data_IF_349921613271
#
_entry.id   IF_349921613271
#
_cell.length_a   1.000
_cell.length_b   1.000
_cell.length_c   1.000
_cell.angle_alpha   90.00
_cell.angle_beta   90.00
_cell.angle_gamma   90.00
#
_symmetry.space_group_name_H-M   'P 1'
#
loop_
_entity.id
_entity.type
_entity.pdbx_description
1 polymer ?
#
# COMPACT_ATOMS: atom_id res chain seq x y z
N UNK A 1 10.34 -25.64 23.71
CA UNK A 1 10.13 -24.98 22.58
C UNK A 1 8.77 -24.96 21.98
N UNK A 2 7.74 -24.29 21.98
CA UNK A 2 6.71 -24.23 21.36
C UNK A 2 6.66 -24.38 19.58
N UNK A 3 6.54 -25.29 18.73
CA UNK A 3 6.56 -25.43 17.63
C UNK A 3 5.94 -24.20 16.75
N UNK A 4 6.79 -23.83 16.11
CA UNK A 4 6.14 -22.57 15.22
C UNK A 4 5.74 -22.66 13.76
N UNK A 5 5.20 -22.37 13.16
CA UNK A 5 4.46 -22.91 11.80
C UNK A 5 4.83 -21.56 11.03
N UNK A 6 5.18 -21.59 9.92
CA UNK A 6 4.77 -20.30 8.51
C UNK A 6 3.67 -20.43 7.72
N UNK A 7 3.66 -19.49 7.54
CA UNK A 7 2.12 -19.19 6.82
C UNK A 7 2.37 -17.97 5.63
N UNK A 8 2.02 -18.49 4.29
CA UNK A 8 1.87 -17.00 3.40
C UNK A 8 0.72 -16.36 3.10
N UNK A 9 0.66 -15.09 3.55
CA UNK A 9 -0.18 -14.06 3.46
C UNK A 9 0.04 -13.06 2.61
N UNK A 10 -1.10 -12.81 1.67
CA UNK A 10 -1.64 -12.08 1.30
C UNK A 10 -2.32 -11.00 1.34
N UNK A 11 -1.14 -9.49 1.85
CA UNK A 11 -1.43 -8.69 2.75
C UNK A 11 -2.55 -7.23 2.41
N UNK A 12 -2.28 -7.04 0.61
CA UNK A 12 -2.87 -6.21 -0.27
C UNK A 12 -3.05 -6.71 -1.63
N UNK A 13 -4.05 -6.39 -1.94
CA UNK A 13 -4.91 -6.74 -3.45
C UNK A 13 -6.43 -6.50 -3.48
N UNK A 14 -6.44 -5.84 -4.60
CA UNK A 14 -7.62 -5.35 -4.68
C UNK A 14 -8.62 -6.19 -5.47
N UNK A 15 -10.01 -6.01 -5.96
CA UNK A 15 -10.95 -6.38 -6.39
C UNK A 15 -11.65 -5.57 -7.60
N UNK A 16 -12.59 -5.79 -7.99
CA UNK A 16 -12.71 -5.25 -9.27
C UNK A 16 -13.96 -4.28 -8.56
N UNK A 17 -13.96 -4.25 -7.43
CA UNK A 17 -14.86 -3.20 -6.25
C UNK A 17 -14.13 -1.98 -6.76
N UNK A 18 -12.81 -1.76 -6.82
CA UNK A 18 -11.59 -0.81 -6.95
C UNK A 18 -12.11 -0.01 -8.08
N UNK A 19 -13.36 0.09 -8.46
CA UNK A 19 -13.25 0.56 -9.85
C UNK A 19 -14.16 1.92 -9.96
N UNK A 20 -14.33 2.78 -11.05
CA UNK A 20 -14.87 3.98 -11.09
C UNK A 20 -14.91 5.24 -10.15
N UNK A 21 -16.14 5.79 -9.49
CA UNK A 21 -15.47 6.65 -8.47
C UNK A 21 -14.08 6.69 -7.45
N UNK A 22 -14.01 5.51 -7.49
CA UNK A 22 -12.96 4.80 -5.96
C UNK A 22 -11.21 5.16 -6.74
N UNK A 23 -11.29 5.06 -8.30
CA UNK A 23 -10.01 5.73 -8.94
C UNK A 23 -9.80 6.70 -9.41
N UNK A 24 -8.80 7.56 -9.36
CA UNK A 24 -8.44 8.66 -9.61
C UNK A 24 -8.06 8.32 -11.22
N UNK A 25 -8.27 7.58 -11.79
CA UNK A 25 -7.75 7.31 -13.47
C UNK A 25 -8.99 7.74 -13.91
N UNK A 26 -10.47 7.02 -13.33
CA UNK A 26 -11.83 7.34 -13.70
C UNK A 26 -11.80 8.71 -14.47
N UNK A 27 -11.38 9.66 -13.92
CA UNK A 27 -12.16 10.93 -14.58
C UNK A 27 -10.99 11.29 -15.76
N UNK A 28 -10.10 10.91 -15.55
CA UNK A 28 -8.91 11.08 -16.84
C UNK A 28 -9.24 10.23 -17.99
N UNK A 29 -9.35 9.56 -17.81
CA UNK A 29 -10.54 8.14 -18.70
C UNK A 29 -11.63 8.76 -20.05
N UNK A 30 -12.50 8.86 -18.87
CA UNK A 30 -13.58 9.87 -19.27
C UNK A 30 -13.54 10.86 -19.60
N UNK A 31 -12.84 11.97 -19.24
CA UNK A 31 -12.19 13.31 -20.38
C UNK A 31 -11.90 13.00 -21.32
N UNK A 32 -10.67 11.99 -21.56
CA UNK A 32 -9.89 11.60 -22.00
C UNK A 32 -10.88 11.18 -23.52
N UNK A 33 -11.59 10.13 -23.62
CA UNK A 33 -12.90 9.73 -24.11
C UNK A 33 -13.80 10.52 -24.75
N UNK A 34 -14.21 11.64 -23.71
CA UNK A 34 -14.96 13.10 -24.29
C UNK A 34 -14.15 13.81 -25.30
N UNK A 35 -13.11 13.72 -24.85
CA UNK A 35 -12.04 14.82 -26.15
C UNK A 35 -12.02 14.60 -27.52
N UNK A 36 -11.86 12.56 -27.50
CA UNK A 36 -11.99 11.97 -28.78
C UNK A 36 -13.40 11.88 -29.85
N UNK A 37 -14.60 11.77 -28.57
CA UNK A 37 -15.57 11.44 -29.40
C UNK A 37 -16.32 12.78 -29.92
N UNK A 38 -15.85 13.63 -28.85
CA UNK A 38 -16.92 15.71 -28.78
C UNK A 38 -18.05 15.42 -28.16
N UNK A 39 -18.32 14.62 -27.04
CA UNK A 39 -19.43 14.26 -26.52
C UNK A 39 -19.28 13.14 -25.04
N UNK A 40 -20.10 13.01 -24.21
CA UNK A 40 -19.55 12.28 -22.89
C UNK A 40 -20.82 11.21 -23.12
N UNK A 41 -19.26 10.15 -22.76
CA UNK A 41 -19.72 8.74 -23.12
C UNK A 41 -19.41 8.25 -21.55
N UNK A 42 -20.51 7.53 -21.07
CA UNK A 42 -20.37 6.47 -19.76
C UNK A 42 -20.14 5.34 -20.52
N UNK A 43 -18.57 5.58 -19.57
CA UNK A 43 -17.71 4.17 -19.93
C UNK A 43 -18.16 3.77 -18.14
N UNK A 44 -17.75 2.09 -18.18
CA UNK A 44 -16.79 1.79 -16.52
C UNK A 44 -15.74 1.97 -16.55
N UNK A 45 -14.69 2.08 -16.25
CA UNK A 45 -13.48 2.03 -15.97
C UNK A 45 -13.27 1.14 -14.28
N UNK A 46 -12.84 0.31 -14.99
CA UNK A 46 -11.94 -0.88 -14.18
C UNK A 46 -10.67 -0.82 -13.39
N UNK A 47 -9.99 -0.71 -12.68
CA UNK A 47 -8.52 -0.75 -12.29
C UNK A 47 -8.06 -1.99 -12.09
N UNK A 48 -8.95 -2.47 -11.40
CA UNK A 48 -8.70 -4.04 -11.06
C UNK A 48 -10.07 -4.89 -11.90
N UNK A 49 -9.46 -6.59 -11.94
CA UNK A 49 -10.31 -7.61 -12.36
C UNK A 49 -10.34 -8.65 -12.03
N UNK A 50 -9.99 -8.54 -10.66
CA UNK A 50 -10.00 -9.72 -9.46
C UNK A 50 -11.34 -9.90 -8.97
N UNK A 51 -12.37 -11.09 -8.99
CA UNK A 51 -13.20 -11.45 -8.25
C UNK A 51 -13.12 -11.75 -6.91
N UNK A 52 -13.56 -11.08 -5.77
CA UNK A 52 -13.33 -11.83 -4.60
C UNK A 52 -13.61 -13.47 -4.53
N UNK A 53 -14.27 -14.45 -5.21
CA UNK A 53 -14.51 -15.89 -5.41
C UNK A 53 -13.08 -16.05 -6.06
N UNK A 54 -12.34 -15.35 -6.61
CA UNK A 54 -11.05 -16.17 -7.65
C UNK A 54 -10.07 -15.74 -6.72
N UNK A 55 -10.15 -15.01 -5.56
CA UNK A 55 -9.21 -15.05 -4.62
C UNK A 55 -9.38 -15.62 -3.35
N UNK A 56 -10.64 -15.88 -2.74
CA UNK A 56 -11.06 -16.97 -2.15
C UNK A 56 -10.41 -18.67 -2.55
N UNK A 57 -10.66 -18.81 -3.87
CA UNK A 57 -9.64 -19.59 -4.34
C UNK A 57 -8.07 -20.58 -4.25
N UNK A 58 -7.61 -18.65 -3.96
CA UNK A 58 -6.30 -18.85 -3.26
C UNK A 58 -5.84 -19.22 -1.83
N UNK A 59 -7.08 -19.73 -1.45
CA UNK A 59 -6.89 -20.34 0.09
C UNK A 59 -6.92 -21.98 0.25
N UNK A 60 -7.07 -22.24 -1.32
CA UNK A 60 -7.30 -23.83 -1.04
C UNK A 60 -5.61 -24.51 -1.29
N UNK A 61 -5.22 -25.58 -0.56
CA UNK A 61 -3.71 -26.21 -0.27
C UNK A 61 -2.83 -26.09 -1.41
N UNK A 62 -3.33 -25.84 -2.58
CA UNK A 62 -2.39 -26.65 -3.74
C UNK A 62 -1.24 -25.02 -3.90
N UNK A 63 -2.57 -23.69 -3.61
CA UNK A 63 -1.74 -22.28 -4.06
C UNK A 63 -0.63 -22.25 -2.91
N UNK A 64 -0.58 -22.94 -1.68
CA UNK A 64 0.66 -22.45 -0.39
C UNK A 64 0.27 -21.24 0.60
N UNK A 65 -0.92 -20.53 0.25
CA UNK A 65 -1.40 -18.92 0.42
C UNK A 65 -2.40 -19.40 1.71
N UNK A 66 -2.38 -18.80 2.96
CA UNK A 66 -2.99 -19.26 4.23
C UNK A 66 -3.93 -18.41 3.98
N UNK A 67 -3.88 -17.16 3.91
CA UNK A 67 -4.58 -16.22 4.13
C UNK A 67 -4.45 -14.96 3.60
N UNK A 68 -5.68 -14.14 3.18
CA UNK A 68 -5.60 -13.08 2.15
C UNK A 68 -6.71 -12.14 2.65
N UNK A 69 -6.12 -10.49 2.00
CA UNK A 69 -6.70 -9.43 2.72
C UNK A 69 -6.84 -8.71 1.26
N UNK A 70 -8.33 -8.69 0.96
CA UNK A 70 -8.54 -7.16 0.18
C UNK A 70 -8.65 -5.88 0.93
N UNK A 71 -7.67 -5.37 0.23
CA UNK A 71 -7.87 -3.66 0.49
C UNK A 71 -8.23 -2.51 -0.72
N UNK A 72 -9.46 -3.04 -1.28
CA UNK A 72 -10.16 -2.27 -2.40
C UNK A 72 -9.75 -0.44 -2.25
N UNK A 73 -9.59 0.36 -2.83
CA UNK A 73 -9.17 1.62 -3.00
C UNK A 73 -10.41 2.32 -2.70
N UNK A 74 -10.95 3.18 -1.65
CA UNK A 74 -11.96 3.92 -1.36
C UNK A 74 -11.62 5.40 -1.20
N UNK A 75 -12.52 6.10 -1.56
CA UNK A 75 -12.18 7.71 -1.11
C UNK A 75 -13.69 8.65 -0.73
N UNK A 76 -13.38 9.54 -0.64
CA UNK A 76 -14.16 10.43 -0.35
C UNK A 76 -16.26 10.55 -1.40
N UNK A 77 -15.76 10.10 -2.67
CA UNK A 77 -16.66 9.91 -3.36
C UNK A 77 -17.19 8.87 -3.20
N UNK A 78 -16.46 7.36 -3.25
CA UNK A 78 -16.96 5.91 -2.58
C UNK A 78 -16.10 5.09 -1.92
N UNK A 79 -16.56 5.10 -0.68
CA UNK A 79 -15.98 3.79 0.20
C UNK A 79 -16.58 2.66 1.03
N UNK A 80 -17.69 1.94 -0.04
CA UNK A 80 -18.61 0.96 -0.33
C UNK A 80 -17.72 -0.41 0.01
N UNK A 81 -18.33 -1.05 1.23
CA UNK A 81 -17.74 -2.30 0.79
C UNK A 81 -17.71 -3.65 0.01
N UNK A 82 -17.29 -4.06 -0.90
CA UNK A 82 -17.38 -5.16 -1.43
C UNK A 82 -18.80 -6.23 -0.80
N UNK A 83 -20.02 -6.24 -1.54
CA UNK A 83 -20.95 -7.59 -0.83
C UNK A 83 -20.07 -8.88 -0.95
N UNK A 84 -19.61 -9.48 -2.23
CA UNK A 84 -19.05 -11.04 -2.14
C UNK A 84 -18.22 -11.08 -1.42
N UNK A 85 -17.11 -9.76 -1.96
CA UNK A 85 -16.27 -10.22 -0.15
C UNK A 85 -16.37 -10.41 1.07
N UNK A 86 -17.24 -9.62 1.73
CA UNK A 86 -17.72 -9.71 2.79
C UNK A 86 -18.91 -11.34 2.88
N UNK A 87 -19.59 -11.75 2.55
CA UNK A 87 -20.33 -12.47 2.40
C UNK A 87 -19.03 -13.78 2.40
N UNK A 88 -18.44 -13.54 1.60
CA UNK A 88 -16.77 -14.78 2.13
C UNK A 88 -16.08 -14.84 3.19
N UNK A 89 -15.90 -13.52 3.32
CA UNK A 89 -15.20 -13.67 4.67
C UNK A 89 -15.85 -13.94 5.82
N UNK A 90 -17.02 -13.83 6.22
CA UNK A 90 -17.96 -14.46 7.15
C UNK A 90 -18.23 -15.39 7.07
N UNK A 91 -17.60 -16.56 6.52
CA UNK A 91 -17.83 -18.43 5.87
C UNK A 91 -16.62 -18.48 6.22
N UNK A 92 -15.31 -17.92 5.09
CA UNK A 92 -14.05 -18.21 5.43
C UNK A 92 -13.36 -17.40 6.31
N UNK A 93 -12.49 -17.77 7.44
CA UNK A 93 -11.78 -17.29 8.59
C UNK A 93 -10.71 -16.64 8.28
N UNK A 94 -9.60 -17.36 6.57
CA UNK A 94 -8.77 -16.89 6.31
C UNK A 94 -8.78 -16.00 5.47
N UNK A 95 -10.06 -15.61 4.81
CA UNK A 95 -10.19 -14.29 3.54
C UNK A 95 -10.89 -13.00 4.87
N UNK A 96 -9.95 -12.01 4.58
CA UNK A 96 -10.12 -10.86 5.27
C UNK A 96 -10.39 -9.36 4.52
N UNK A 97 -11.90 -8.51 4.55
CA UNK A 97 -12.09 -7.41 3.98
C UNK A 97 -11.55 -6.23 5.02
N UNK A 98 -10.54 -5.75 4.15
CA UNK A 98 -10.00 -4.16 4.70
C UNK A 98 -10.46 -2.81 3.74
N UNK A 99 -9.47 -2.35 3.71
CA UNK A 99 -9.47 -1.11 2.89
C UNK A 99 -8.45 -0.53 2.30
N UNK A 100 -8.05 0.38 0.91
CA UNK A 100 -7.09 0.90 0.93
C UNK A 100 -7.71 2.59 0.95
N UNK A 101 -7.30 3.52 2.13
CA UNK A 101 -8.07 4.77 1.91
C UNK A 101 -7.37 5.72 1.20
N UNK A 102 -7.52 6.31 0.12
CA UNK A 102 -7.15 7.68 -0.33
C UNK A 102 -7.07 8.50 0.55
N UNK A 103 -5.83 9.04 1.27
CA UNK A 103 -5.52 10.31 1.90
C UNK A 103 -4.77 10.95 0.86
N UNK A 104 -4.80 12.61 1.79
CA UNK A 104 -4.52 13.91 1.58
C UNK A 104 -3.91 14.43 2.42
N UNK A 105 -2.99 15.66 2.65
CA UNK A 105 -2.01 16.22 3.45
C UNK A 105 -2.46 17.96 3.33
N UNK A 106 -2.46 18.25 4.09
CA UNK A 106 -2.32 20.36 3.85
C UNK A 106 -0.64 20.47 4.05
N UNK A 107 -0.07 20.59 2.78
CA UNK A 107 1.04 21.84 3.01
C UNK A 107 1.11 23.47 3.59
N UNK A 108 2.16 23.48 4.15
CA UNK A 108 1.97 25.09 4.70
C UNK A 108 1.79 26.33 4.71
N UNK A 109 1.52 25.71 2.81
CA UNK A 109 1.03 27.21 2.28
C UNK A 109 -0.61 27.01 2.18
N UNK A 110 -0.72 26.10 2.55
CA UNK A 110 -2.56 25.40 2.95
C UNK A 110 -3.25 24.73 1.41
N UNK A 111 -2.21 24.26 0.90
CA UNK A 111 -2.92 23.32 -0.66
C UNK A 111 -3.04 22.05 0.12
N UNK A 112 -3.91 21.30 -0.52
CA UNK A 112 -4.19 19.57 -0.31
C UNK A 112 -3.73 18.47 -1.66
N UNK A 113 -2.78 18.41 -0.46
CA UNK A 113 -1.28 17.60 -1.75
C UNK A 113 -1.94 15.99 -1.31
N UNK A 114 -2.19 15.11 -2.49
CA UNK A 114 -1.98 13.84 -2.28
C UNK A 114 -0.87 12.65 -1.69
N UNK A 115 -1.70 12.32 -0.49
CA UNK A 115 -0.33 11.83 0.41
C UNK A 115 -0.42 10.10 0.29
N UNK A 116 0.34 9.60 0.87
CA UNK A 116 0.25 8.23 0.58
C UNK A 116 -1.12 7.85 1.00
N UNK A 117 -1.74 6.62 0.56
CA UNK A 117 -2.88 5.93 1.14
C UNK A 117 -2.36 4.94 2.23
N UNK A 118 -3.68 4.92 3.05
CA UNK A 118 -3.75 3.97 4.61
C UNK A 118 -4.47 2.75 4.10
N UNK A 119 -3.58 1.42 4.12
CA UNK A 119 -4.05 -0.19 4.02
C UNK A 119 -4.73 0.13 5.80
N UNK A 120 -5.99 -0.37 5.83
CA UNK A 120 -7.13 -1.23 6.69
C UNK A 120 -7.36 -2.30 6.90
N UNK A 121 -6.54 -3.04 7.68
CA UNK A 121 -7.21 -4.56 8.04
C UNK A 121 -8.42 -4.83 8.59
N UNK A 122 -7.97 -4.30 9.72
CA UNK A 122 -9.48 -4.51 10.91
C UNK A 122 -8.82 -4.74 12.47
N UNK A 123 -9.66 -4.99 13.42
CA UNK A 123 -9.23 -5.00 14.72
C UNK A 123 -9.38 -6.25 15.15
N UNK A 124 -9.42 -6.35 16.52
CA UNK A 124 -9.26 -7.60 17.01
C UNK A 124 -10.32 -8.15 16.95
N UNK A 125 -11.55 -7.62 17.32
CA UNK A 125 -13.20 -7.42 16.83
C UNK A 125 -13.53 -7.70 15.23
N UNK A 126 -14.18 -8.86 15.36
CA UNK A 126 -14.72 -8.88 14.10
C UNK A 126 -15.93 -7.78 13.73
N UNK A 127 -15.87 -7.64 12.72
CA UNK A 127 -17.24 -6.59 12.13
C UNK A 127 -18.51 -7.39 11.90
N UNK A 128 -19.34 -6.22 11.83
CA UNK A 128 -20.50 -6.97 10.99
C UNK A 128 -21.27 -6.29 10.30
N UNK A 129 -21.80 -6.79 9.13
CA UNK A 129 -23.08 -6.61 8.18
C UNK A 129 -23.87 -7.39 8.49
N UNK A 130 -25.03 -7.13 7.92
CA UNK A 130 -26.26 -7.96 8.09
C UNK A 130 -26.02 -8.87 8.55
N UNK A 131 -25.98 -8.50 9.93
CA UNK A 131 -25.95 -9.61 11.02
C UNK A 131 -25.00 -10.89 11.00
N UNK A 132 -23.99 -10.62 10.11
CA UNK A 132 -22.77 -11.87 9.36
C UNK A 132 -21.27 -11.04 10.16
N UNK A 133 -20.58 -12.05 10.99
CA UNK A 133 -19.44 -11.42 11.65
C UNK A 133 -18.27 -11.37 10.37
N UNK A 134 -17.28 -10.93 10.85
CA UNK A 134 -16.60 -11.30 9.77
C UNK A 134 -14.92 -10.18 10.14
N UNK A 135 -13.76 -10.76 9.70
CA UNK A 135 -12.63 -10.17 9.98
C UNK A 135 -12.52 -9.20 8.83
N UNK A 136 -12.30 -8.31 9.45
CA UNK A 136 -12.44 -6.83 8.56
C UNK A 136 -12.73 -5.53 9.15
N UNK A 137 -12.57 -4.60 8.47
CA UNK A 137 -13.59 -2.80 8.72
C UNK A 137 -14.87 -3.29 8.43
N UNK A 138 -16.05 -2.45 9.26
CA UNK A 138 -17.06 -2.45 9.22
C UNK A 138 -17.25 -1.20 8.41
N UNK A 139 -18.79 -1.62 7.37
CA UNK A 139 -19.18 -0.01 6.79
C UNK A 139 -19.34 0.62 7.56
N UNK A 140 -19.65 0.86 8.71
CA UNK A 140 -20.05 2.05 9.57
C UNK A 140 -18.72 2.56 10.10
N UNK A 141 -17.70 1.92 10.64
CA UNK A 141 -16.60 2.63 11.05
C UNK A 141 -15.77 3.42 9.87
N UNK A 142 -16.04 2.94 8.51
CA UNK A 142 -15.75 3.72 7.37
C UNK A 142 -16.57 5.21 6.82
N UNK A 143 -17.80 5.17 6.80
CA UNK A 143 -19.05 5.86 7.13
C UNK A 143 -17.94 7.13 7.79
N UNK A 144 -18.18 6.80 9.18
CA UNK A 144 -16.98 7.33 10.42
C UNK A 144 -15.91 8.17 9.96
N UNK A 145 -15.13 6.80 9.53
CA UNK A 145 -13.54 7.52 9.23
C UNK A 145 -14.16 8.83 8.47
N UNK A 146 -14.26 8.55 7.40
CA UNK A 146 -14.79 9.73 6.05
C UNK A 146 -15.26 11.33 6.41
N UNK A 147 -16.01 10.73 7.80
CA UNK A 147 -16.69 12.11 8.39
C UNK A 147 -15.32 12.61 8.84
N UNK A 148 -15.23 11.87 10.10
CA UNK A 148 -14.15 12.55 11.38
C UNK A 148 -13.48 13.07 10.85
N UNK A 149 -12.53 12.28 9.81
CA UNK A 149 -11.40 13.02 9.25
C UNK A 149 -11.12 13.52 7.97
N UNK A 150 -12.02 14.32 7.53
CA UNK A 150 -12.30 15.14 6.17
C UNK A 150 -11.51 16.23 6.79
N UNK A 151 -10.68 16.79 6.03
CA UNK A 151 -9.86 18.10 6.04
C UNK A 151 -10.22 19.08 5.01
N UNK A 152 -11.35 18.98 4.16
CA UNK A 152 -11.98 20.14 3.29
C UNK A 152 -13.65 19.88 3.02
N UNK A 153 -13.81 20.85 2.42
CA UNK A 153 -15.30 20.66 1.88
C UNK A 153 -15.66 19.94 0.86
N UNK A 154 -14.43 18.91 -0.03
CA UNK A 154 -14.89 17.73 -0.33
C UNK A 154 -14.95 16.66 0.02
N UNK A 155 -14.36 16.69 1.55
CA UNK A 155 -14.50 15.33 2.04
C UNK A 155 -13.32 14.53 2.08
N UNK A 156 -12.42 15.03 1.08
CA UNK A 156 -11.24 14.24 1.40
C UNK A 156 -10.64 14.23 2.75
N UNK A 157 -10.01 13.24 2.99
CA UNK A 157 -9.36 12.61 4.41
C UNK A 157 -8.03 13.01 4.68
N UNK A 158 -7.22 13.76 5.91
CA UNK A 158 -6.41 14.06 5.91
C UNK A 158 -5.46 12.67 6.41
N UNK A 159 -3.97 12.50 6.13
CA UNK A 159 -3.52 10.95 6.90
C UNK A 159 -3.15 10.66 7.77
N UNK A 160 -2.97 11.94 8.31
CA UNK A 160 -2.73 11.94 10.13
C UNK A 160 -3.78 11.70 10.83
N UNK A 161 -5.06 12.25 10.28
CA UNK A 161 -6.33 12.14 10.86
C UNK A 161 -6.79 10.78 10.86
N UNK A 162 -6.49 10.16 9.75
CA UNK A 162 -6.97 8.64 9.71
C UNK A 162 -5.98 7.82 10.46
N UNK A 163 -4.80 8.07 10.53
CA UNK A 163 -4.01 7.31 11.77
C UNK A 163 -4.38 7.21 13.03
N UNK A 164 -4.66 8.59 13.20
CA UNK A 164 -4.93 8.68 15.26
C UNK A 164 -6.49 7.80 14.76
N UNK A 165 -7.02 7.96 14.20
CA UNK A 165 -8.44 7.31 13.96
C UNK A 165 -8.50 6.31 14.58
N UNK A 166 -7.34 5.18 13.53
CA UNK A 166 -7.06 4.09 13.28
C UNK A 166 -6.63 3.32 14.70
N UNK A 167 -5.79 4.01 14.89
CA UNK A 167 -4.73 3.76 16.22
C UNK A 167 -5.66 3.87 17.85
N UNK A 168 -6.36 4.52 17.91
CA UNK A 168 -7.42 4.91 18.83
C UNK A 168 -8.35 3.77 19.02
N UNK A 169 -8.45 3.30 17.76
CA UNK A 169 -9.66 2.11 17.59
C UNK A 169 -8.60 0.62 17.67
N UNK A 170 -7.83 0.83 17.71
CA UNK A 170 -6.98 -0.57 17.62
C UNK A 170 -6.98 -1.55 16.58
N UNK A 171 -7.05 -0.52 15.16
CA UNK A 171 -6.98 -0.76 14.04
C UNK A 171 -5.43 -1.34 13.58
N UNK A 172 -4.84 -2.32 12.70
CA UNK A 172 -4.07 -3.00 12.10
C UNK A 172 -4.34 -1.88 10.33
N UNK A 173 -2.82 -1.41 10.76
CA UNK A 173 -2.58 -0.13 9.74
C UNK A 173 -1.59 -0.36 9.47
N UNK A 174 -1.23 0.37 8.03
CA UNK A 174 -0.10 0.47 7.30
C UNK A 174 -0.45 1.49 5.90
N UNK A 175 1.23 2.14 6.37
CA UNK A 175 1.44 3.50 5.54
C UNK A 175 1.28 2.19 3.66
N UNK A 176 0.36 2.79 2.64
CA UNK A 176 0.66 2.07 1.39
C UNK A 176 1.55 3.26 0.15
N UNK A 177 2.59 2.57 -0.01
CA UNK A 177 3.38 3.16 -1.54
C UNK A 177 4.32 4.78 -1.25
N UNK A 178 4.37 4.99 0.21
CA UNK A 178 5.06 6.52 0.15
C UNK A 178 6.01 7.00 -0.88
N UNK A 179 6.49 6.38 -1.87
CA UNK A 179 7.21 6.68 -2.56
C UNK A 179 7.03 6.48 -4.03
N UNK A 180 5.47 6.11 -4.13
CA UNK A 180 4.76 6.68 -5.65
C UNK A 180 3.31 7.05 -5.33
N UNK A 181 2.69 7.72 -6.39
CA UNK A 181 1.28 8.54 -6.29
C UNK A 181 1.43 9.57 -5.06
N UNK A 182 2.05 10.17 -4.06
CA UNK A 182 2.58 10.97 -3.41
C UNK A 182 3.09 12.25 -4.22
N UNK A 183 2.45 13.64 -3.80
CA UNK A 183 2.89 14.73 -4.00
C UNK A 183 3.37 16.05 -2.60
N UNK A 184 3.91 15.13 -2.10
CA UNK A 184 4.68 15.66 -1.16
C UNK A 184 6.04 15.40 -1.35
N UNK A 185 6.56 17.08 -0.29
CA UNK A 185 8.06 17.10 -0.15
C UNK A 185 8.72 15.72 0.35
N UNK A 186 10.19 15.94 -0.12
CA UNK A 186 10.98 14.57 0.67
C UNK A 186 11.02 14.45 2.28
N UNK A 187 10.71 15.82 2.56
CA UNK A 187 11.26 15.84 4.63
C UNK A 187 9.72 15.45 4.95
N UNK A 188 8.67 16.49 4.14
CA UNK A 188 7.37 16.09 4.87
C UNK A 188 7.11 14.73 5.02
N UNK A 189 7.13 14.16 3.39
CA UNK A 189 7.04 12.21 2.96
C UNK A 189 7.50 11.30 4.53
N UNK A 190 8.91 11.75 4.43
CA UNK A 190 10.08 11.31 5.43
C UNK A 190 9.09 11.49 7.36
N UNK A 191 9.03 12.68 7.18
CA UNK A 191 8.27 12.67 8.41
C UNK A 191 7.26 12.17 8.81
N UNK A 192 6.33 11.94 7.46
CA UNK A 192 5.05 11.02 7.65
C UNK A 192 4.79 9.33 7.67
N UNK A 193 6.32 8.65 6.83
CA UNK A 193 6.89 7.79 7.01
C UNK A 193 6.95 7.56 8.45
N UNK A 194 7.51 7.96 9.80
CA UNK A 194 8.03 7.77 10.52
C UNK A 194 6.89 8.15 11.55
N UNK A 195 5.12 8.32 11.02
CA UNK A 195 4.41 8.54 12.20
C UNK A 195 3.72 7.23 11.75
N UNK A 196 4.07 6.12 11.21
CA UNK A 196 3.56 4.87 11.00
C UNK A 196 4.37 3.72 11.60
N UNK A 197 3.56 2.29 12.03
CA UNK A 197 4.36 1.28 12.78
C UNK A 197 4.94 0.55 11.55
N UNK A 198 4.24 0.50 10.26
CA UNK A 198 4.03 -0.44 9.00
C UNK A 198 4.11 0.31 8.55
N UNK A 199 4.82 0.07 7.49
CA UNK A 199 5.37 1.06 5.95
C UNK A 199 5.38 0.04 5.26
N UNK A 200 4.69 -0.32 4.19
CA UNK A 200 4.44 -0.71 2.76
C UNK A 200 6.16 -0.66 2.03
N UNK A 201 7.23 -1.37 1.91
CA UNK A 201 8.40 -1.25 1.49
C UNK A 201 8.18 -1.60 0.22
N UNK A 202 7.98 -3.16 0.02
CA UNK A 202 7.54 -3.38 -1.36
C UNK A 202 6.70 -4.11 -1.71
N UNK A 203 6.05 -3.40 -3.03
CA UNK A 203 5.00 -3.65 -3.38
C UNK A 203 5.09 -4.18 -4.67
N UNK A 204 3.98 -5.11 -5.12
CA UNK A 204 4.17 -5.75 -6.78
C UNK A 204 3.13 -4.72 -7.67
N UNK A 205 2.79 -3.73 -7.18
CA UNK A 205 2.97 -2.65 -8.58
C UNK A 205 4.38 -1.58 -7.96
N UNK A 206 4.70 -1.75 -7.28
CA UNK A 206 6.18 -0.71 -7.22
C UNK A 206 7.05 -0.92 -8.03
N UNK A 207 8.02 0.06 -8.25
CA UNK A 207 8.96 -0.16 -9.05
C UNK A 207 10.45 -0.43 -8.05
N UNK A 208 11.67 -1.23 -9.01
CA UNK A 208 12.36 -1.63 -7.64
C UNK A 208 13.49 -0.41 -6.82
N UNK A 209 13.15 0.68 -7.83
CA UNK A 209 13.81 1.98 -7.64
C UNK A 209 13.63 2.85 -6.23
N UNK A 210 12.32 2.82 -5.72
CA UNK A 210 11.43 2.98 -5.00
C UNK A 210 11.70 2.16 -3.57
N UNK A 211 11.41 0.80 -4.12
CA UNK A 211 11.77 0.10 -2.96
C UNK A 211 12.75 -0.16 -2.02
N UNK A 212 14.04 -0.29 -2.86
CA UNK A 212 15.29 -0.02 -2.26
C UNK A 212 15.65 1.05 -1.46
N UNK A 213 15.19 2.57 -1.75
CA UNK A 213 15.33 3.70 -0.87
C UNK A 213 14.80 3.91 -0.04
N UNK A 214 13.47 3.41 0.40
CA UNK A 214 12.64 3.11 1.43
C UNK A 214 13.28 2.30 2.09
N UNK A 215 13.48 0.66 1.49
CA UNK A 215 14.37 -0.12 2.63
C UNK A 215 15.52 0.33 3.25
N UNK A 216 16.46 0.87 2.56
CA UNK A 216 17.54 2.08 2.76
C UNK A 216 17.08 2.93 4.21
N UNK A 217 15.80 3.75 3.90
CA UNK A 217 15.37 4.57 4.77
C UNK A 217 15.02 3.90 6.18
N UNK A 218 13.84 3.00 5.86
CA UNK A 218 13.68 2.37 7.26
C UNK A 218 14.81 1.49 8.14
N UNK A 219 15.39 1.16 7.12
CA UNK A 219 17.07 0.20 8.11
C UNK A 219 17.67 1.44 8.89
N UNK A 220 17.89 2.53 8.32
CA UNK A 220 18.60 3.74 8.82
C UNK A 220 17.92 4.02 10.01
N UNK A 221 16.51 4.20 9.90
CA UNK A 221 15.53 4.37 11.00
C UNK A 221 15.60 3.70 12.17
N UNK A 222 15.36 2.39 11.75
CA UNK A 222 15.89 1.37 12.49
C UNK A 222 16.99 1.24 13.33
N UNK A 223 17.91 1.45 13.34
CA UNK A 223 19.25 1.42 13.55
C UNK A 223 19.19 2.52 14.51
N UNK A 224 18.66 4.22 14.42
CA UNK A 224 18.53 5.08 15.01
C UNK A 224 18.08 5.04 15.88
N UNK A 225 16.69 4.39 16.06
CA UNK A 225 15.86 4.17 17.18
C UNK A 225 16.26 2.94 18.46
N UNK A 226 17.60 2.84 17.82
CA UNK A 226 17.78 1.71 19.16
C UNK A 226 19.13 2.35 19.65
N UNK A 227 19.10 3.94 19.36
CA UNK A 227 20.87 4.40 19.31
C UNK A 227 21.78 4.20 19.06
N UNK A 228 22.15 3.50 17.96
CA UNK A 228 23.03 3.08 16.82
C UNK A 228 23.84 3.77 16.19
N UNK A 229 22.49 5.56 16.14
CA UNK A 229 22.97 6.20 15.63
C UNK A 229 23.16 7.17 16.09
N UNK A 230 24.18 8.57 16.20
CA UNK A 230 23.33 9.65 16.83
C UNK A 230 23.34 10.65 16.56
N UNK A 231 22.18 11.66 16.44
CA UNK A 231 21.81 12.82 15.21
C UNK A 231 23.03 13.94 15.79
N UNK A 232 24.20 14.20 16.02
CA UNK A 232 25.53 14.61 15.92
C UNK A 232 26.05 14.29 14.81
N UNK A 233 26.42 12.76 14.47
CA UNK A 233 26.90 12.53 13.16
C UNK A 233 26.09 12.64 11.97
N UNK A 234 25.55 13.08 12.06
CA UNK A 234 24.73 13.91 10.83
C UNK A 234 24.98 15.01 10.51
N UNK A 235 25.26 15.80 8.94
CA UNK A 235 24.97 17.35 8.78
C UNK A 235 23.94 17.63 7.76
N UNK A 236 23.02 16.86 7.66
CA UNK A 236 21.81 16.85 7.03
C UNK A 236 21.06 17.03 8.33
N UNK A 237 20.06 18.78 8.06
CA UNK A 237 18.92 18.71 9.56
C UNK A 237 18.17 17.96 9.74
N UNK A 238 16.98 17.44 8.27
CA UNK A 238 16.65 16.26 8.27
C UNK A 238 16.92 15.32 8.97
N UNK A 239 17.62 14.80 9.04
CA UNK A 239 18.08 13.34 9.35
C UNK A 239 19.05 13.64 10.87
N UNK A 240 18.84 14.54 11.53
CA UNK A 240 19.57 15.34 12.86
C UNK A 240 17.64 15.17 13.43
N UNK A 241 16.77 15.73 12.80
CA UNK A 241 15.42 15.62 13.60
C UNK A 241 14.82 14.03 13.35
N UNK A 242 14.51 13.37 12.14
CA UNK A 242 14.05 12.56 12.37
C UNK A 242 14.95 11.33 13.07
N UNK A 243 16.33 11.26 13.15
CA UNK A 243 17.12 10.26 14.25
C UNK A 243 16.56 10.69 15.67
N UNK A 244 16.65 12.40 16.34
CA UNK A 244 15.59 12.18 17.43
C UNK A 244 14.34 11.60 17.36
N UNK A 245 13.39 11.59 16.57
CA UNK A 245 12.29 10.84 16.64
C UNK A 245 12.69 9.66 16.82
N UNK A 246 13.12 8.87 15.63
CA UNK A 246 13.64 7.29 15.91
C UNK A 246 13.44 6.99 17.75
N UNK A 247 14.61 8.08 18.01
CA UNK A 247 14.38 7.58 19.57
C UNK A 247 13.08 7.34 20.34
N UNK A 248 12.26 8.39 20.07
CA UNK A 248 11.11 8.62 20.61
C UNK A 248 9.80 7.45 20.38
N UNK A 249 10.08 7.45 18.95
CA UNK A 249 8.85 6.87 18.27
C UNK A 249 9.08 5.15 18.54
N UNK A 250 10.50 4.16 18.58
CA UNK A 250 10.76 3.46 18.33
C UNK A 250 11.19 2.79 16.67
N UNK A 251 11.37 1.56 16.27
CA UNK A 251 11.47 1.39 14.80
C UNK A 251 10.14 0.35 14.05
N UNK A 252 10.22 1.00 12.92
CA UNK A 252 9.30 0.97 11.57
C UNK A 252 9.88 -0.75 11.55
N UNK A 253 8.06 -1.21 11.28
CA UNK A 253 8.30 -2.64 10.30
C UNK A 253 8.32 -2.30 9.04
N UNK A 254 9.16 -3.14 8.15
CA UNK A 254 9.23 -2.97 6.44
C UNK A 254 7.84 -3.79 6.32
N UNK A 255 6.86 -3.58 5.65
CA UNK A 255 5.93 -4.37 5.27
C UNK A 255 5.98 -4.56 3.38
N UNK A 256 5.18 -5.43 3.33
CA UNK A 256 5.07 -6.03 1.80
C UNK A 256 3.66 -6.15 1.19
N UNK A 257 3.36 -5.73 0.18
CA UNK A 257 1.55 -5.98 -0.22
C UNK A 257 1.86 -6.11 -1.74
N UNK A 258 0.55 -7.39 -2.22
CA UNK A 258 0.97 -7.65 -3.67
C UNK A 258 0.53 -6.42 -5.01
N UNK A 259 -0.35 -5.93 -4.16
CA UNK A 259 -1.44 -4.51 -5.12
C UNK A 259 -1.20 -5.13 -6.72
N UNK A 260 -1.80 -6.41 -6.58
CA UNK A 260 -2.30 -6.87 -8.35
C UNK A 260 -3.00 -6.32 -8.61
N UNK A 261 -3.25 -6.13 -9.97
CA UNK A 261 -4.44 -5.51 -10.67
C UNK A 261 -4.98 -6.27 -11.84
N UNK A 262 -4.21 -6.78 -11.83
CA UNK A 262 -4.45 -8.06 -13.36
C UNK A 262 -4.28 -9.80 -13.20
N UNK A 263 -2.78 -9.42 -12.50
CA UNK A 263 -2.09 -10.87 -12.53
C UNK A 263 -0.89 -11.37 -11.34
N UNK A 264 -0.49 -12.10 -11.07
CA UNK A 264 0.52 -12.43 -9.74
C UNK A 264 -0.06 -12.11 -8.80
N UNK A 265 -1.00 -12.54 -8.47
CA UNK A 265 -1.84 -12.07 -6.74
C UNK A 265 -0.73 -12.22 -5.56
N UNK A 266 -0.10 -13.05 -5.71
CA UNK A 266 1.19 -13.50 -4.67
C UNK A 266 2.58 -13.07 -5.03
N UNK A 267 2.54 -11.79 -5.85
CA UNK A 267 4.39 -11.43 -5.97
C UNK A 267 4.74 -11.27 -5.03
N UNK A 268 4.08 -10.54 -4.11
CA UNK A 268 4.68 -9.85 -2.67
C UNK A 268 3.58 -10.75 -1.94
N UNK A 269 4.40 -11.37 -0.32
CA UNK A 269 3.27 -11.58 0.41
C UNK A 269 4.05 -11.54 1.86
N UNK A 270 3.64 -11.60 2.34
CA UNK A 270 4.15 -11.99 4.27
C UNK A 270 4.17 -13.34 4.31
N UNK A 271 5.47 -13.93 4.98
CA UNK A 271 5.72 -15.06 5.75
C UNK A 271 5.53 -14.96 7.16
N UNK A 272 4.50 -15.37 7.57
CA UNK A 272 3.67 -15.11 9.17
C UNK A 272 3.73 -16.13 9.73
N UNK A 273 4.67 -15.93 10.78
CA UNK A 273 5.17 -17.40 11.77
C UNK A 273 4.10 -16.77 13.35
N UNK A 274 3.72 -18.28 13.41
CA UNK A 274 3.07 -18.31 14.58
C UNK A 274 2.46 -19.70 14.92
N UNK A 275 2.04 -20.03 16.30
CA UNK A 275 1.88 -21.30 17.16
C UNK A 275 0.83 -21.90 16.51
N UNK A 276 -0.21 -21.24 15.67
CA UNK A 276 -1.19 -22.09 15.48
C UNK A 276 -1.13 -22.86 13.81
N UNK A 277 -1.20 -24.09 13.76
CA UNK A 277 -1.07 -24.57 12.85
C UNK A 277 -1.76 -23.95 11.67
N UNK A 278 -3.01 -23.30 11.94
CA UNK A 278 -4.10 -22.97 11.15
C UNK A 278 -4.77 -21.76 11.37
N UNK A 279 -3.85 -20.75 11.18
CA UNK A 279 -4.60 -19.40 11.29
C UNK A 279 -5.58 -18.62 10.89
N UNK A 280 -6.80 -17.92 11.77
CA UNK A 280 -7.36 -17.16 10.90
C UNK A 280 -6.73 -15.78 10.92
N UNK A 281 -7.46 -15.18 9.92
CA UNK A 281 -7.29 -13.26 9.71
C UNK A 281 -6.74 -12.42 10.65
N UNK A 282 -7.72 -13.21 11.41
CA UNK A 282 -8.21 -12.65 13.22
C UNK A 282 -6.74 -12.05 14.17
N UNK A 283 -6.25 -13.73 13.65
CA UNK A 283 -4.71 -13.87 14.55
C UNK A 283 -4.01 -13.29 14.00
N UNK A 284 -3.52 -12.46 12.67
CA UNK A 284 -2.48 -11.71 11.54
C UNK A 284 -2.67 -10.47 11.96
N UNK A 285 -3.79 -10.09 12.39
CA UNK A 285 -4.49 -8.82 12.91
C UNK A 285 -4.26 -8.48 14.20
N UNK A 286 -4.08 -9.49 15.10
CA UNK A 286 -4.04 -9.49 16.36
C UNK A 286 -2.34 -9.45 16.96
N UNK A 287 -1.76 -10.18 15.97
CA UNK A 287 -0.35 -9.97 16.47
C UNK A 287 -0.09 -8.82 15.52
N UNK A 288 -0.31 -8.54 14.96
CA UNK A 288 -0.29 -7.00 14.23
C UNK A 288 -0.15 -6.06 15.09
N UNK A 289 -1.18 -6.00 15.81
CA UNK A 289 -1.68 -4.50 16.82
C UNK A 289 -1.07 -5.08 18.13
N UNK A 290 -1.04 -6.33 18.73
CA UNK A 290 -0.55 -6.29 20.51
C UNK A 290 1.24 -6.70 20.26
N UNK A 291 1.59 -7.20 19.41
CA UNK A 291 3.49 -7.31 19.34
C UNK A 291 3.82 -6.07 19.15
N UNK A 292 5.45 -5.81 19.58
CA UNK A 292 6.02 -4.66 19.58
C UNK A 292 6.82 -4.83 18.35
N UNK A 293 7.03 -3.90 17.18
CA UNK A 293 7.71 -3.85 16.18
C UNK A 293 9.43 -4.37 16.27
N UNK A 294 9.90 -4.37 17.92
CA UNK A 294 11.09 -4.69 17.89
C UNK A 294 11.17 -6.29 18.34
N UNK A 295 9.98 -6.54 18.36
CA UNK A 295 9.87 -8.04 18.66
C UNK A 295 9.52 -8.76 17.48
N UNK A 296 8.60 -8.42 16.49
CA UNK A 296 8.51 -8.80 15.00
C UNK A 296 9.77 -8.60 14.65
N UNK A 297 10.95 -7.71 14.33
CA UNK A 297 12.27 -7.57 13.41
C UNK A 297 12.83 -8.74 14.08
N UNK A 298 12.77 -9.01 15.42
CA UNK A 298 14.33 -9.34 16.35
C UNK A 298 13.95 -11.44 15.82
N UNK A 299 12.33 -11.32 16.08
CA UNK A 299 11.98 -13.16 15.78
C UNK A 299 11.47 -13.46 14.48
N UNK A 300 11.58 -12.20 13.79
CA UNK A 300 10.96 -12.18 11.69
C UNK A 300 9.66 -13.27 11.85
N UNK A 301 8.77 -12.28 12.83
CA UNK A 301 7.36 -13.18 13.06
C UNK A 301 6.84 -12.78 11.59
N UNK A 302 6.85 -11.48 10.99
CA UNK A 302 6.68 -11.05 10.30
C UNK A 302 7.63 -11.08 8.73
N UNK A 303 7.70 -11.41 7.80
CA UNK A 303 8.97 -11.80 6.66
C UNK A 303 8.49 -10.79 5.44
N UNK A 304 8.70 -10.10 4.78
CA UNK A 304 8.57 -10.44 3.26
C UNK A 304 9.34 -11.36 2.52
N UNK A 305 8.23 -11.94 1.36
CA UNK A 305 8.64 -12.87 0.47
C UNK A 305 8.16 -12.42 -0.51
N UNK A 306 9.07 -12.22 -1.82
CA UNK A 306 8.82 -11.81 -3.39
C UNK A 306 10.02 -10.58 -3.68
N UNK A 307 9.41 -10.50 -4.54
CA UNK A 307 10.32 -8.70 -5.10
C UNK A 307 8.92 -7.69 -5.95
N UNK A 308 9.46 -6.16 -6.00
CA UNK A 308 8.84 -5.06 -6.25
C UNK A 308 9.03 -5.65 -7.92
N UNK A 309 7.53 -4.73 -8.58
CA UNK A 309 7.91 -4.99 -9.95
C UNK A 309 8.76 -4.76 -10.75
N UNK A 310 8.84 -5.18 -12.05
CA UNK A 310 9.49 -4.67 -12.97
C UNK A 310 8.74 -3.34 -13.86
N UNK A 311 9.70 -2.84 -14.58
CA UNK A 311 9.29 -1.91 -15.37
C UNK A 311 8.49 -3.25 -16.41
N UNK A 312 8.37 -4.10 -17.03
CA UNK A 312 7.49 -4.57 -17.85
C UNK A 312 6.77 -5.14 -17.30
N UNK A 313 6.85 -5.59 -16.17
CA UNK A 313 5.46 -6.77 -15.83
C UNK A 313 4.76 -5.35 -15.09
N UNK A 314 4.69 -4.18 -15.07
CA UNK A 314 4.05 -2.97 -14.79
C UNK A 314 3.17 -2.46 -15.96
N UNK A 315 3.71 -2.37 -16.80
CA UNK A 315 3.81 -2.03 -18.37
C UNK A 315 2.13 -3.24 -19.22
N UNK A 316 2.64 -4.76 -18.55
CA UNK A 316 2.10 -5.63 -18.81
C UNK A 316 0.57 -5.48 -18.17
N UNK A 317 0.79 -5.43 -16.98
CA UNK A 317 -0.51 -5.17 -15.78
C UNK A 317 -1.49 -3.81 -16.62
N UNK A 318 -1.05 -2.75 -16.94
CA UNK A 318 -1.71 -1.41 -17.50
C UNK A 318 -2.49 -2.10 -18.75
N UNK A 319 -1.39 -2.56 -19.84
CA UNK A 319 -1.81 -2.84 -21.08
C UNK A 319 -3.02 -3.67 -21.10
N UNK A 320 -3.41 -4.88 -19.88
CA UNK A 320 -4.08 -5.96 -19.60
C UNK A 320 -5.51 -5.09 -19.01
N UNK A 321 -5.38 -4.36 -18.35
CA UNK A 321 -6.34 -3.71 -17.49
C UNK A 321 -7.01 -2.65 -18.68
N UNK A 322 -6.09 -1.95 -19.18
CA UNK A 322 -6.67 -1.33 -20.43
C UNK A 322 -7.67 -1.81 -21.54
N UNK A 323 -6.18 -3.25 -22.02
CA UNK A 323 -7.38 -3.75 -22.58
C UNK A 323 -8.32 -4.49 -22.39
N UNK A 324 -8.65 -5.13 -21.26
CA UNK A 324 -9.89 -5.61 -20.69
C UNK A 324 -10.93 -4.14 -20.64
N UNK A 325 -11.01 -3.20 -20.16
CA UNK A 325 -11.59 -2.26 -20.54
C UNK A 325 -12.45 -2.68 -21.62
N UNK A 326 -11.55 -2.29 -22.19
CA UNK A 326 -11.69 -1.66 -23.98
C UNK A 326 -12.88 -2.94 -24.36
N UNK A 327 -12.36 -4.24 -23.99
CA UNK A 327 -13.76 -4.95 -24.34
C UNK A 327 -14.57 -4.76 -23.55
N UNK A 328 -14.85 -4.70 -22.40
CA UNK A 328 -16.09 -4.39 -21.49
C UNK A 328 -16.82 -3.51 -21.99
N UNK A 329 -16.72 -2.66 -22.81
CA UNK A 329 -16.85 -1.26 -23.25
C UNK A 329 -17.63 -1.30 -25.18
N UNK A 330 -16.85 -2.62 -25.46
CA UNK A 330 -16.42 -2.50 -26.84
C UNK A 330 -17.85 -2.06 -27.91
N UNK A 331 -19.25 -2.47 -27.61
CA UNK A 331 -20.16 -1.91 -28.21
C UNK A 331 -20.53 -0.60 -28.27
N UNK A 332 -20.24 0.07 -26.93
CA UNK A 332 -20.18 1.57 -26.62
C UNK A 332 -19.07 1.96 -27.93
N UNK A 333 -18.42 1.66 -27.55
CA UNK A 333 -17.15 2.22 -28.59
C UNK A 333 -17.04 2.29 -30.24
N UNK A 334 -17.46 0.63 -30.47
CA UNK A 334 -17.97 0.22 -32.13
C UNK A 334 -18.78 1.09 -32.88
N UNK A 335 -20.12 1.11 -31.65
CA UNK A 335 -21.44 2.14 -32.54
C UNK A 335 -20.83 3.46 -32.81
N UNK A 336 -19.89 3.60 -32.16
CA UNK A 336 -19.13 5.27 -32.79
C UNK A 336 -18.07 5.28 -33.83
N UNK A 337 -17.77 4.39 -34.24
CA UNK A 337 -16.97 4.55 -35.29
C UNK A 337 -15.61 4.43 -35.16
N UNK A 338 -15.06 4.86 -34.35
CA UNK A 338 -13.37 5.98 -33.94
C UNK A 338 -13.20 5.23 -32.88
N UNK A 339 -12.98 3.55 -33.22
CA UNK A 339 -12.35 2.52 -31.78
C UNK A 339 -10.94 3.26 -31.89
N UNK A 340 -10.11 3.21 -32.92
CA UNK A 340 -8.84 3.26 -33.00
C UNK A 340 -7.90 4.81 -32.33
N UNK A 341 -9.60 5.22 -32.19
CA UNK A 341 -8.94 6.79 -32.04
C UNK A 341 -8.89 7.17 -30.30
N UNK A 342 -10.00 6.23 -29.78
CA UNK A 342 -10.29 6.21 -29.06
C UNK A 342 -9.21 5.35 -27.76
N UNK A 343 -8.85 4.20 -28.66
CA UNK A 343 -7.46 3.72 -27.84
C UNK A 343 -6.32 4.04 -28.31
N UNK A 344 -6.49 5.41 -28.95
CA UNK A 344 -4.77 5.77 -29.04
C UNK A 344 -4.81 6.84 -28.00
N UNK A 345 -6.12 7.55 -27.70
CA UNK A 345 -6.78 8.74 -26.62
C UNK A 345 -6.16 8.23 -25.41
N UNK A 346 -6.72 7.02 -25.07
CA UNK A 346 -6.73 6.56 -23.44
C UNK A 346 -5.61 5.84 -23.62
N UNK A 347 -4.38 5.14 -24.76
CA UNK A 347 -3.08 5.05 -24.43
C UNK A 347 -2.48 6.69 -24.62
N UNK A 348 -2.80 7.46 -24.91
CA UNK A 348 -1.73 8.79 -24.70
C UNK A 348 -2.24 9.48 -23.41
N UNK A 349 -3.25 8.98 -22.77
CA UNK A 349 -3.68 9.61 -21.18
C UNK A 349 -2.80 9.12 -20.53
N UNK A 350 -2.96 7.64 -20.12
CA UNK A 350 -2.25 6.23 -19.32
C UNK A 350 -0.94 6.71 -19.77
N UNK A 351 -0.47 6.96 -20.99
CA UNK A 351 1.07 7.37 -21.00
C UNK A 351 1.66 8.92 -20.30
N UNK A 352 0.56 9.55 -20.52
CA UNK A 352 0.89 11.23 -19.98
C UNK A 352 0.73 10.91 -17.93
N UNK A 353 0.18 10.17 -17.28
CA UNK A 353 -0.11 10.09 -16.25
C UNK A 353 0.92 9.26 -15.51
N UNK A 354 1.12 7.92 -16.27
CA UNK A 354 2.92 7.25 -16.30
C UNK A 354 3.62 8.47 -16.37
N UNK A 355 4.09 9.41 -17.00
CA UNK A 355 4.90 10.28 -17.30
C UNK A 355 5.14 11.21 -16.57
N UNK A 356 3.86 11.59 -15.23
CA UNK A 356 3.86 12.26 -14.59
C UNK A 356 3.63 12.20 -13.17
N UNK A 357 3.71 10.66 -13.18
CA UNK A 357 4.03 10.10 -11.63
C UNK A 357 5.81 9.56 -11.69
N UNK A 358 6.00 9.53 -13.11
CA UNK A 358 7.08 8.88 -13.13
C UNK A 358 8.11 10.10 -12.87
N UNK A 359 7.94 11.50 -12.88
CA UNK A 359 9.16 12.91 -13.30
C UNK A 359 8.44 13.00 -11.87
N UNK A 360 7.37 13.03 -10.91
CA UNK A 360 7.15 12.99 -9.85
C UNK A 360 8.43 12.55 -8.32
N UNK A 361 8.19 10.63 -8.94
CA UNK A 361 9.42 10.21 -8.69
C UNK A 361 10.18 9.79 -8.88
N UNK A 362 10.83 10.65 -10.09
CA UNK A 362 12.20 11.08 -10.25
C UNK A 362 13.29 11.85 -9.66
N UNK A 363 11.91 13.23 -9.08
CA UNK A 363 11.96 14.15 -8.55
C UNK A 363 12.93 13.68 -7.11
N UNK A 364 11.55 13.36 -6.31
CA UNK A 364 11.53 12.63 -4.97
C UNK A 364 12.90 11.49 -4.56
N UNK A 365 13.26 10.53 -6.05
CA UNK A 365 14.40 9.91 -6.07
C UNK A 365 15.64 10.46 -5.98
N UNK A 366 15.65 11.39 -6.83
CA UNK A 366 16.94 12.68 -6.99
C UNK A 366 16.86 13.19 -5.92
N UNK A 367 16.11 13.96 -5.42
CA UNK A 367 15.95 14.42 -3.55
C UNK A 367 16.72 13.35 -2.58
N UNK A 368 16.02 12.52 -2.67
CA UNK A 368 16.61 11.39 -1.80
C UNK A 368 18.02 11.00 -1.46
N UNK A 369 18.14 11.00 -3.09
CA UNK A 369 19.70 10.48 -3.49
C UNK A 369 21.04 11.85 -3.03
N UNK A 370 20.67 13.26 -3.06
CA UNK A 370 21.95 13.86 -2.86
C UNK A 370 21.54 14.49 -1.83
N UNK A 371 20.00 14.55 -0.97
CA UNK A 371 19.81 15.32 0.60
C UNK A 371 19.94 14.30 1.30
N UNK A 372 19.74 13.12 1.45
CA UNK A 372 20.47 12.32 2.62
C UNK A 372 20.66 10.64 2.53
N UNK A 373 21.00 10.60 0.72
CA UNK A 373 21.13 9.01 0.55
C UNK A 373 22.04 8.56 0.67
N UNK A 374 23.38 9.12 0.43
CA UNK A 374 24.83 8.92 1.06
C UNK A 374 25.39 9.51 2.08
N UNK A 375 24.40 10.06 2.95
CA UNK A 375 24.31 10.25 4.14
C UNK A 375 23.93 9.02 5.29
N UNK A 376 23.33 8.41 4.79
CA UNK A 376 22.15 7.40 5.29
C UNK A 376 23.41 6.17 5.03
N UNK A 377 23.98 5.99 3.88
CA UNK A 377 24.63 4.79 3.24
C UNK A 377 25.88 4.90 3.88
N UNK A 378 26.39 5.56 3.86
CA UNK A 378 27.60 6.28 5.09
C UNK A 378 27.96 5.83 6.15
N UNK A 379 26.44 5.87 6.91
CA UNK A 379 26.24 5.77 8.29
C UNK A 379 26.40 3.98 8.70
N UNK A 380 25.06 3.46 7.56
CA UNK A 380 24.83 2.77 7.65
C UNK A 380 26.27 1.46 7.72
N UNK A 381 27.50 1.78 6.67
CA UNK A 381 28.53 1.20 6.18
C UNK A 381 29.18 1.22 7.66
N UNK A 382 29.67 1.96 8.36
CA UNK A 382 29.91 1.96 9.50
C UNK A 382 29.82 1.37 10.83
N UNK A 383 28.38 0.83 10.07
CA UNK A 383 28.08 0.08 11.94
C UNK A 383 28.76 -0.83 11.49
N UNK A 384 28.19 -1.64 9.95
CA UNK A 384 28.46 -2.99 8.99
C UNK A 384 30.10 -3.58 9.72
N UNK A 385 31.06 -2.43 10.02
CA UNK A 385 32.95 -2.48 9.87
C UNK A 385 32.68 -2.33 11.53
N UNK A 386 32.07 -1.95 12.42
CA UNK A 386 31.94 -1.79 13.60
C UNK A 386 32.00 -3.33 14.48
N UNK A 387 31.99 -4.80 14.28
CA UNK A 387 32.24 -5.96 14.76
C UNK A 387 30.60 -5.56 15.93
N UNK A 388 29.34 -5.14 15.45
CA UNK A 388 28.07 -4.97 15.86
C UNK A 388 27.89 -6.73 15.19
N UNK A 389 27.01 -7.60 16.53
CA UNK A 389 26.48 -8.98 15.43
C UNK A 389 25.65 -8.65 14.27
N UNK A 390 26.10 -9.62 13.27
CA UNK A 390 25.89 -9.02 11.64
C UNK A 390 24.59 -8.52 11.72
N UNK A 391 23.92 -7.45 10.75
CA UNK A 391 22.66 -7.51 11.10
C UNK A 391 21.59 -8.34 10.13
N UNK A 392 20.64 -8.09 10.98
CA UNK A 392 19.49 -9.32 10.42
C UNK A 392 19.56 -9.14 9.05
N UNK A 393 19.91 -10.60 8.30
CA UNK A 393 20.16 -10.93 7.10
C UNK A 393 18.76 -10.95 6.27
N UNK A 394 18.10 -9.89 6.86
CA UNK A 394 16.71 -9.52 6.20
C UNK A 394 16.64 -8.64 5.00
N UNK A 395 18.35 -7.86 4.77
CA UNK A 395 18.25 -6.77 3.74
C UNK A 395 19.56 -7.29 2.43
N UNK A 396 20.44 -8.56 2.98
CA UNK A 396 21.57 -9.53 2.11
C UNK A 396 20.85 -9.79 0.78
N UNK A 397 19.69 -9.49 0.45
CA UNK A 397 18.93 -10.60 -0.57
C UNK A 397 19.01 -9.75 -2.39
N UNK A 398 19.26 -8.33 -2.06
CA UNK A 398 18.73 -7.46 -2.92
C UNK A 398 20.44 -6.96 -4.04
N UNK A 399 21.56 -7.95 -3.61
CA UNK A 399 22.92 -7.26 -4.17
C UNK A 399 23.10 -9.04 -5.36
N UNK A 400 22.50 -9.81 -5.69
CA UNK A 400 23.08 -11.22 -6.39
C UNK A 400 21.45 -11.52 -7.16
#
# INVERSE_FOLDING_TARGET
MQKMFEHRVITHIHTDASSGEASLLDPLISTGIKNVLGEDVEIEWKECFNKPSELANLLKPESGISIVFITDHMNHKRHLLNTEAVEIASKEPRFAVGAEIQTVMLSEDGHVLQAPEVLVYGREEEAEFAKKKYCGISQEDLDILFNECAIDREGRVDTISVRDYLLLRGYAHVLAHPFDGSHLGLEELLDLITEFRFVETVNGGFPEDTSTRLSLFISWYNFASRGLLHPRNFNSPILKKLCIKALRTGPIHPWGGSDAHASHKDRVTIIYKTDKKYPHAKDFIKDMVNLKVSELLLKNYFKIEGAPATKLSLLDDVIRIAYRNLLENIDVIRRKGKLIEILSGVQRLATMELMSRRKARKKLIREFDTKIGEEIKQSLAKLNRSRFPRPLKIFSRLEN
#
